data_IF_520227947628
#
_entry.id   IF_520227947628
#
_cell.length_a   1.000
_cell.length_b   1.000
_cell.length_c   1.000
_cell.angle_alpha   90.00
_cell.angle_beta   90.00
_cell.angle_gamma   90.00
#
_symmetry.space_group_name_H-M   'P 1'
#
loop_
_entity.id
_entity.type
_entity.pdbx_description
1 polymer ?
#
# COMPACT_ATOMS: atom_id res chain seq x y z
N UNK A 1 37.20 28.19 -7.79
CA UNK A 1 36.09 27.57 -8.59
C UNK A 1 36.66 26.44 -7.16
N UNK A 2 35.66 25.91 -6.30
CA UNK A 2 35.84 24.68 -5.52
C UNK A 2 36.41 23.37 -6.16
N UNK A 3 37.80 23.51 -6.05
CA UNK A 3 38.45 22.37 -6.65
C UNK A 3 38.17 20.98 -6.02
N UNK A 4 36.88 20.20 -7.38
CA UNK A 4 37.06 18.74 -6.90
C UNK A 4 38.32 18.46 -6.16
N UNK A 5 38.07 17.42 -4.73
CA UNK A 5 38.77 16.44 -4.58
C UNK A 5 39.39 15.32 -5.41
N UNK A 6 40.93 15.81 -5.81
CA UNK A 6 41.53 14.24 -6.66
C UNK A 6 42.23 13.30 -5.47
N UNK A 7 41.51 12.48 -6.28
CA UNK A 7 41.22 11.23 -5.11
C UNK A 7 42.72 10.32 -5.15
N UNK A 8 43.57 10.96 -6.18
CA UNK A 8 45.38 10.38 -5.91
C UNK A 8 46.16 11.68 -6.26
N UNK A 9 47.22 11.71 -5.32
CA UNK A 9 48.46 12.93 -5.34
C UNK A 9 49.03 12.12 -7.07
N UNK A 10 49.62 13.40 -7.24
CA UNK A 10 50.43 13.30 -8.90
C UNK A 10 51.80 12.26 -8.76
N UNK A 11 52.27 12.32 -7.53
CA UNK A 11 53.51 11.47 -7.70
C UNK A 11 52.66 10.00 -7.21
N UNK A 12 51.65 9.70 -6.90
CA UNK A 12 50.95 8.11 -7.15
C UNK A 12 50.86 7.49 -8.47
N UNK A 13 50.21 8.69 -9.46
CA UNK A 13 49.51 8.39 -10.66
C UNK A 13 50.99 8.41 -11.64
N UNK A 14 52.16 9.14 -11.07
CA UNK A 14 53.13 8.38 -11.78
C UNK A 14 54.16 7.52 -11.23
N UNK A 15 54.02 6.43 -10.03
CA UNK A 15 54.79 5.85 -9.91
C UNK A 15 54.04 4.45 -10.26
N UNK A 16 52.56 4.31 -10.29
CA UNK A 16 52.02 3.70 -10.55
C UNK A 16 51.10 3.80 -11.68
N UNK A 17 50.76 4.25 -12.21
CA UNK A 17 49.34 4.58 -13.30
C UNK A 17 48.64 3.51 -13.35
N UNK A 18 49.23 2.45 -13.53
CA UNK A 18 48.04 0.80 -13.79
C UNK A 18 47.18 1.21 -12.76
N UNK A 19 47.57 1.04 -11.55
CA UNK A 19 47.13 0.71 -10.14
C UNK A 19 46.06 2.13 -9.87
N UNK A 20 46.33 3.26 -10.06
CA UNK A 20 46.05 4.13 -10.21
C UNK A 20 44.09 4.17 -11.11
N UNK A 21 44.64 3.90 -12.25
CA UNK A 21 43.12 3.57 -13.40
C UNK A 21 42.13 2.37 -12.68
N UNK A 22 43.22 1.01 -12.14
CA UNK A 22 42.34 0.26 -11.92
C UNK A 22 41.42 0.63 -10.50
N UNK A 23 42.16 1.38 -9.84
CA UNK A 23 41.09 1.85 -8.22
C UNK A 23 40.17 3.02 -8.80
N UNK A 24 40.25 3.87 -9.62
CA UNK A 24 39.05 4.73 -10.36
C UNK A 24 37.86 4.10 -11.37
N UNK A 25 38.61 2.92 -11.63
CA UNK A 25 37.44 1.95 -12.33
C UNK A 25 36.69 0.93 -11.28
N UNK A 26 37.19 0.49 -11.04
CA UNK A 26 36.43 -0.14 -9.17
C UNK A 26 35.87 0.97 -8.22
N UNK A 27 35.81 1.87 -8.59
CA UNK A 27 35.47 2.65 -7.42
C UNK A 27 34.28 3.30 -8.29
N UNK A 28 34.44 3.63 -9.34
CA UNK A 28 33.56 4.14 -10.43
C UNK A 28 32.50 2.95 -10.18
N UNK A 29 32.57 1.82 -10.78
CA UNK A 29 31.79 0.52 -11.02
C UNK A 29 31.05 0.18 -9.22
N UNK A 30 31.39 0.42 -8.42
CA UNK A 30 31.17 0.51 -6.77
C UNK A 30 29.93 1.75 -6.68
N UNK A 31 30.14 2.50 -7.21
CA UNK A 31 29.23 4.26 -7.15
C UNK A 31 27.92 3.11 -8.10
N UNK A 32 28.46 3.08 -9.70
CA UNK A 32 27.20 2.79 -10.24
C UNK A 32 26.19 1.50 -9.41
N UNK A 33 26.73 0.29 -8.71
CA UNK A 33 26.19 -0.43 -8.38
C UNK A 33 25.40 -0.13 -7.36
N UNK A 34 26.20 0.56 -6.29
CA UNK A 34 25.44 1.21 -5.45
C UNK A 34 24.19 2.31 -5.94
N UNK A 35 24.33 3.16 -6.92
CA UNK A 35 23.24 3.76 -7.55
C UNK A 35 21.88 2.83 -7.82
N UNK A 36 22.30 1.78 -8.80
CA UNK A 36 21.24 0.77 -9.10
C UNK A 36 20.06 0.21 -7.80
N UNK A 37 21.42 -0.37 -6.93
CA UNK A 37 21.18 -1.04 -5.90
C UNK A 37 19.77 -0.20 -5.00
N UNK A 38 19.77 1.15 -5.28
CA UNK A 38 18.70 2.13 -4.25
C UNK A 38 17.77 2.48 -5.06
N UNK A 39 17.62 2.35 -6.71
CA UNK A 39 16.91 2.21 -7.63
C UNK A 39 16.46 1.03 -7.67
N UNK A 40 16.67 -0.29 -6.94
CA UNK A 40 15.64 -1.30 -7.44
C UNK A 40 15.09 -1.35 -5.62
N UNK A 41 15.73 -1.13 -4.77
CA UNK A 41 15.24 -1.14 -3.60
C UNK A 41 13.80 0.10 -3.18
N UNK A 42 14.03 0.94 -4.41
CA UNK A 42 12.73 2.08 -4.27
C UNK A 42 11.96 1.46 -5.31
N UNK A 43 11.61 0.94 -6.22
CA UNK A 43 10.99 0.41 -6.85
C UNK A 43 9.98 -0.09 -5.88
N UNK A 44 11.24 -1.87 -5.85
CA UNK A 44 10.70 -2.84 -4.42
C UNK A 44 9.35 -2.42 -3.59
N UNK A 45 9.90 -1.18 -2.96
CA UNK A 45 9.20 -0.30 -1.96
C UNK A 45 8.11 0.39 -2.38
N UNK A 46 7.86 0.54 -3.88
CA UNK A 46 7.04 1.10 -4.39
C UNK A 46 5.92 -0.23 -4.80
N UNK A 47 6.36 -1.38 -5.12
CA UNK A 47 5.39 -2.38 -5.52
C UNK A 47 4.61 -2.74 -4.19
N UNK A 48 5.46 -2.92 -3.08
CA UNK A 48 5.19 -3.56 -2.12
C UNK A 48 3.43 -2.60 -1.39
N UNK A 49 3.96 -1.35 -1.50
CA UNK A 49 2.97 -0.28 -0.83
C UNK A 49 1.95 -0.84 -1.98
N UNK A 50 2.06 -0.26 -3.04
CA UNK A 50 0.46 -0.87 -4.22
C UNK A 50 -0.16 -2.23 -3.93
N UNK A 51 0.71 -3.13 -3.61
CA UNK A 51 -0.07 -4.53 -3.10
C UNK A 51 -0.58 -4.60 -2.05
N UNK A 52 0.07 -3.18 -0.50
CA UNK A 52 -0.61 -3.39 0.56
C UNK A 52 -2.05 -2.94 0.27
N UNK A 53 -2.42 -1.50 -0.52
CA UNK A 53 -3.75 -0.49 -0.95
C UNK A 53 -4.36 -1.50 -1.29
N UNK A 54 -3.79 -2.40 -2.20
CA UNK A 54 -5.04 -3.29 -2.99
C UNK A 54 -5.45 -4.16 -2.16
N UNK A 55 -4.79 -4.60 -1.18
CA UNK A 55 -5.68 -5.78 -0.47
C UNK A 55 -6.52 -5.15 0.57
N UNK A 56 -5.42 -3.90 0.94
CA UNK A 56 -6.93 -2.99 2.17
C UNK A 56 -8.15 -2.42 1.64
N UNK A 57 -7.71 -2.21 0.23
CA UNK A 57 -9.41 -1.89 -0.62
C UNK A 57 -10.25 -3.19 -0.80
N UNK A 58 -9.59 -4.20 -0.77
CA UNK A 58 -10.48 -5.73 -1.20
C UNK A 58 -10.95 -6.05 0.51
N UNK A 59 -10.25 -5.70 1.26
CA UNK A 59 -11.08 -6.48 2.77
C UNK A 59 -12.16 -5.14 2.81
N UNK A 60 -11.57 -4.02 2.48
CA UNK A 60 -12.84 -3.01 3.29
C UNK A 60 -14.08 -3.22 2.06
N UNK A 61 -14.19 -3.79 0.87
CA UNK A 61 -14.75 -3.82 -0.46
C UNK A 61 -16.01 -5.33 0.71
N UNK A 62 -14.94 -6.02 1.22
CA UNK A 62 -15.61 -7.26 1.90
C UNK A 62 -16.10 -6.82 3.16
N UNK A 63 -15.65 -6.46 3.59
CA UNK A 63 -16.95 -6.09 5.06
C UNK A 63 -17.48 -5.01 5.17
N UNK A 64 -17.61 -4.65 3.96
CA UNK A 64 -18.92 -3.29 3.26
C UNK A 64 -20.03 -4.30 2.43
N UNK A 65 -19.93 -5.33 1.93
CA UNK A 65 -20.46 -6.36 1.61
C UNK A 65 -21.22 -6.94 2.64
N UNK A 66 -20.25 -7.51 3.81
CA UNK A 66 -20.63 -8.18 4.89
C UNK A 66 -21.64 -7.44 5.64
N UNK A 67 -21.22 -6.05 5.97
CA UNK A 67 -22.34 -5.15 6.39
C UNK A 67 -23.62 -5.27 5.93
N UNK A 68 -23.57 -4.86 4.94
CA UNK A 68 -24.80 -4.99 3.63
C UNK A 68 -25.76 -5.60 3.59
N UNK A 69 -25.14 -6.84 3.72
CA UNK A 69 -25.54 -8.62 3.48
C UNK A 69 -26.82 -8.58 5.22
N UNK A 70 -25.86 -8.35 6.17
CA UNK A 70 -25.87 -8.28 7.57
C UNK A 70 -27.38 -6.97 7.89
N UNK A 71 -27.26 -5.85 7.58
CA UNK A 71 -28.56 -5.32 7.55
C UNK A 71 -29.55 -6.00 6.45
N UNK A 72 -29.39 -6.03 5.59
CA UNK A 72 -30.44 -6.50 4.71
C UNK A 72 -31.10 -8.02 5.64
N UNK A 73 -30.38 -8.73 6.03
CA UNK A 73 -31.12 -9.95 7.10
C UNK A 73 -32.00 -9.36 7.99
N UNK A 74 -31.12 -8.01 8.61
CA UNK A 74 -32.33 -7.69 9.55
C UNK A 74 -33.10 -7.04 9.39
N UNK A 75 -33.09 -6.56 8.56
CA UNK A 75 -34.43 -5.30 8.16
C UNK A 75 -35.31 -6.59 7.17
N UNK A 76 -35.20 -7.46 6.89
CA UNK A 76 -36.09 -8.45 6.61
C UNK A 76 -36.80 -9.32 8.08
N UNK A 77 -36.34 -9.46 9.10
CA UNK A 77 -36.46 -10.13 10.16
C UNK A 77 -37.34 -9.01 10.71
N UNK A 78 -36.86 -7.89 10.66
CA UNK A 78 -37.74 -6.88 11.53
C UNK A 78 -39.20 -6.31 10.91
N UNK A 79 -39.01 -6.71 9.52
CA UNK A 79 -40.67 -6.23 8.75
C UNK A 79 -41.39 -7.42 8.62
N UNK A 80 -41.03 -8.66 8.76
CA UNK A 80 -41.52 -9.62 9.33
C UNK A 80 -41.91 -9.93 10.36
N UNK A 81 -41.86 -9.50 11.48
CA UNK A 81 -42.04 -9.07 13.04
C UNK A 81 -43.07 -7.90 12.88
N UNK A 82 -42.52 -6.61 12.21
CA UNK A 82 -43.62 -5.50 12.22
C UNK A 82 -45.51 -5.85 11.23
N UNK A 83 -44.86 -6.93 10.31
CA UNK A 83 -46.29 -7.04 9.90
C UNK A 83 -47.10 -8.65 10.29
N UNK A 84 -46.58 -9.25 11.29
CA UNK A 84 -47.17 -10.30 12.69
C UNK A 84 -47.85 -9.05 13.55
N UNK A 85 -47.19 -8.33 13.65
CA UNK A 85 -47.67 -7.62 15.09
C UNK A 85 -48.60 -6.64 14.50
N UNK A 86 -48.76 -5.95 13.22
CA UNK A 86 -49.72 -4.92 12.52
C UNK A 86 -50.66 -6.24 12.04
N UNK A 87 -50.88 -7.53 11.85
CA UNK A 87 -52.29 -8.74 11.46
C UNK A 87 -52.61 -8.59 13.18
N UNK A 88 -52.22 -9.21 13.76
CA UNK A 88 -52.51 -9.24 15.30
C UNK A 88 -52.84 -7.81 15.97
N UNK A 89 -52.55 -6.37 15.68
CA UNK A 89 -53.40 -5.40 16.30
C UNK A 89 -54.35 -4.92 15.63
N UNK A 90 -54.40 -5.06 13.97
CA UNK A 90 -55.32 -4.84 13.30
C UNK A 90 -57.02 -4.96 13.82
N UNK A 91 -57.11 -6.28 14.28
CA UNK A 91 -58.73 -6.57 14.91
C UNK A 91 -59.22 -5.59 16.24
N UNK A 92 -58.18 -5.29 16.74
CA UNK A 92 -57.60 -4.27 17.94
C UNK A 92 -58.45 -2.71 17.68
N UNK A 93 -57.00 -2.93 16.63
CA UNK A 93 -57.39 -1.52 15.94
C UNK A 93 -58.50 -0.73 15.85
N UNK A 94 -58.98 -1.59 14.53
CA UNK A 94 -60.48 -1.68 14.15
C UNK A 94 -61.64 -1.28 15.12
N UNK A 95 -61.52 -2.22 16.23
CA UNK A 95 -62.64 -1.86 16.75
C UNK A 95 -62.38 -0.49 18.15
N UNK A 96 -61.48 0.32 17.92
CA UNK A 96 -60.87 1.65 18.74
C UNK A 96 -60.95 2.77 17.87
N UNK A 97 -61.34 2.46 16.49
CA UNK A 97 -61.34 3.48 15.88
C UNK A 97 -62.95 3.31 14.60
N UNK A 98 -63.74 4.43 14.90
CA UNK A 98 -64.88 4.71 14.28
C UNK A 98 -64.91 4.85 12.83
#
# INVERSE_FOLDING_TARGET
MPELPQPFEQEDIRKDPKAVVIGLLIGLLLLCCGAIGFIYREKEKQSERLYQVILDERNQRIENYERMIFWQNQTKTLKARDSLIKQQTAPYVQKILP
#
